data_IF_877756979644
#
_entry.id   IF_877756979644
#
_cell.length_a   1.000
_cell.length_b   1.000
_cell.length_c   1.000
_cell.angle_alpha   90.00
_cell.angle_beta   90.00
_cell.angle_gamma   90.00
#
_symmetry.space_group_name_H-M   'P 1'
#
loop_
_entity.id
_entity.type
_entity.pdbx_description
1 polymer ?
#
# COMPACT_ATOMS: atom_id res chain seq x y z
N UNK A 1 8.94 -8.52 -13.58
CA UNK A 1 7.54 -7.87 -12.91
C UNK A 1 6.56 -7.58 -13.77
N UNK A 2 5.81 -8.51 -13.73
CA UNK A 2 4.84 -8.77 -14.57
C UNK A 2 3.33 -7.77 -14.42
N UNK A 3 3.03 -7.10 -15.36
CA UNK A 3 1.75 -6.67 -15.11
C UNK A 3 0.65 -7.43 -15.83
N UNK A 4 -0.18 -7.35 -14.72
CA UNK A 4 -1.88 -7.87 -15.08
C UNK A 4 -2.58 -7.34 -15.03
N UNK A 5 -3.13 -7.53 -16.15
CA UNK A 5 -4.50 -6.62 -16.45
C UNK A 5 -6.08 -7.42 -16.01
N UNK A 6 -6.90 -7.07 -14.75
CA UNK A 6 -7.75 -7.93 -14.36
C UNK A 6 -9.14 -7.82 -15.03
N UNK A 7 -9.74 -9.06 -15.15
CA UNK A 7 -11.16 -9.29 -15.89
C UNK A 7 -12.19 -8.51 -15.28
N UNK A 8 -12.90 -7.32 -15.99
CA UNK A 8 -13.87 -6.86 -16.14
C UNK A 8 -15.02 -7.16 -15.27
N UNK A 9 -15.33 -7.61 -13.98
CA UNK A 9 -16.30 -8.37 -13.51
C UNK A 9 -17.31 -7.13 -12.83
N UNK A 10 -16.48 -5.81 -12.74
CA UNK A 10 -17.23 -4.65 -12.04
C UNK A 10 -16.47 -3.75 -12.87
N UNK A 11 -17.19 -2.46 -12.63
CA UNK A 11 -17.12 -0.93 -13.28
C UNK A 11 -15.51 -0.91 -12.53
N UNK A 12 -15.31 -0.99 -11.19
CA UNK A 12 -14.01 -0.33 -10.59
C UNK A 12 -13.01 -0.85 -11.15
N UNK A 13 -12.84 -2.37 -11.69
CA UNK A 13 -11.97 -3.55 -11.83
C UNK A 13 -11.78 -3.20 -13.50
N UNK A 14 -12.37 -2.75 -14.51
CA UNK A 14 -12.20 -2.34 -15.95
C UNK A 14 -10.88 -2.01 -16.36
N UNK A 15 -10.51 -0.74 -15.44
CA UNK A 15 -8.67 -0.38 -15.67
C UNK A 15 -7.71 -0.10 -14.85
N UNK A 16 -8.47 -1.56 -14.02
CA UNK A 16 -7.32 -1.85 -12.92
C UNK A 16 -6.16 -3.21 -13.53
N UNK A 17 -5.05 -2.45 -13.24
CA UNK A 17 -3.77 -3.03 -13.61
C UNK A 17 -3.08 -3.72 -12.40
N UNK A 18 -2.71 -4.30 -12.18
CA UNK A 18 -1.72 -4.97 -10.76
C UNK A 18 -0.36 -5.42 -11.14
N UNK A 19 0.68 -5.13 -10.23
CA UNK A 19 1.44 -5.46 -10.59
C UNK A 19 1.51 -7.04 -9.34
N UNK A 20 2.38 -7.87 -10.43
CA UNK A 20 2.37 -9.30 -9.41
C UNK A 20 3.84 -9.84 -9.57
N UNK A 21 4.61 -10.29 -8.43
CA UNK A 21 5.84 -10.60 -8.42
C UNK A 21 5.83 -11.96 -7.79
N UNK A 22 5.80 -13.07 -8.82
CA UNK A 22 5.92 -14.21 -8.09
C UNK A 22 6.63 -15.25 -7.60
N UNK A 23 7.86 -14.27 -7.12
CA UNK A 23 9.00 -14.57 -6.09
C UNK A 23 9.23 -14.19 -5.06
N UNK A 24 8.34 -13.10 -4.90
CA UNK A 24 7.72 -12.60 -3.41
C UNK A 24 7.04 -14.04 -2.42
N UNK A 25 8.06 -14.01 -0.98
CA UNK A 25 7.95 -14.80 0.17
C UNK A 25 6.17 -14.42 0.24
N UNK A 26 5.55 -15.57 0.83
CA UNK A 26 4.34 -15.04 1.27
C UNK A 26 3.86 -14.99 2.73
N UNK A 27 5.10 -15.43 3.26
CA UNK A 27 4.31 -15.61 4.93
C UNK A 27 5.34 -14.48 5.59
N UNK A 28 5.36 -14.21 6.75
CA UNK A 28 5.67 -12.98 7.69
C UNK A 28 6.93 -12.76 7.39
N UNK A 29 7.42 -11.75 7.44
CA UNK A 29 8.41 -10.93 7.38
C UNK A 29 9.34 -11.21 8.68
N UNK A 30 10.63 -11.34 8.75
CA UNK A 30 11.38 -12.10 9.55
C UNK A 30 11.47 -11.08 10.83
N UNK A 31 11.52 -11.37 12.09
CA UNK A 31 10.57 -10.60 12.98
C UNK A 31 11.86 -10.03 13.40
N UNK A 32 13.12 -10.21 13.42
CA UNK A 32 14.39 -9.84 14.38
C UNK A 32 15.15 -8.51 13.29
N UNK A 33 14.01 -8.41 12.35
CA UNK A 33 14.59 -7.04 11.22
C UNK A 33 13.30 -6.11 10.91
N UNK A 34 12.62 -6.11 12.03
CA UNK A 34 10.92 -5.18 11.48
C UNK A 34 10.98 -4.66 12.97
N UNK A 35 10.45 -3.13 12.70
CA UNK A 35 10.40 -2.17 13.65
C UNK A 35 8.63 -1.91 13.78
N UNK A 36 7.78 -1.30 14.79
CA UNK A 36 6.67 -0.97 14.46
C UNK A 36 6.79 0.60 13.68
N UNK A 37 5.93 1.17 12.69
CA UNK A 37 5.82 2.24 12.54
C UNK A 37 4.58 2.82 12.18
N UNK A 38 4.38 4.01 12.93
CA UNK A 38 3.00 4.63 13.23
C UNK A 38 2.79 5.67 12.28
N UNK A 39 1.89 5.61 11.91
CA UNK A 39 1.53 6.70 10.29
C UNK A 39 1.53 8.35 11.47
N UNK A 40 1.73 9.56 10.67
CA UNK A 40 1.63 10.98 11.13
C UNK A 40 0.36 11.32 10.28
N UNK A 41 -0.46 10.62 9.33
CA UNK A 41 -1.63 10.66 8.91
C UNK A 41 -1.26 12.51 8.40
N UNK A 42 -0.27 12.69 8.28
CA UNK A 42 -0.06 14.35 7.32
C UNK A 42 -0.35 15.45 7.91
N UNK A 43 -0.39 15.11 9.63
CA UNK A 43 -0.10 15.87 10.33
C UNK A 43 1.58 16.25 11.33
N UNK A 44 1.95 17.50 11.85
CA UNK A 44 3.18 17.62 12.31
C UNK A 44 3.07 17.62 14.02
N UNK A 45 3.75 17.60 14.72
CA UNK A 45 4.27 17.55 15.96
C UNK A 45 3.56 18.64 16.97
N UNK A 46 2.95 19.76 16.38
CA UNK A 46 1.79 20.38 17.08
C UNK A 46 0.19 19.82 16.76
N UNK A 47 0.13 18.68 16.16
CA UNK A 47 -1.39 18.21 15.89
C UNK A 47 -1.96 18.92 13.89
N UNK A 48 -1.18 20.11 13.71
CA UNK A 48 -2.09 20.66 12.76
C UNK A 48 -1.52 20.04 11.44
N UNK A 49 -2.63 19.67 10.49
CA UNK A 49 -2.44 19.49 9.36
C UNK A 49 -1.44 20.38 8.12
N UNK A 50 -0.17 19.69 7.98
CA UNK A 50 1.04 20.68 7.36
C UNK A 50 0.88 19.83 5.80
N UNK A 51 0.16 18.73 5.44
CA UNK A 51 -0.01 18.03 4.02
C UNK A 51 -1.40 17.43 4.07
N UNK A 52 -2.04 17.59 3.13
CA UNK A 52 -3.51 17.45 2.97
C UNK A 52 -3.26 16.17 1.89
N UNK A 53 -4.77 15.46 1.97
CA UNK A 53 -4.71 14.10 1.35
C UNK A 53 -3.88 12.92 1.77
N UNK A 54 -3.78 13.10 3.04
CA UNK A 54 -2.52 12.24 3.64
C UNK A 54 -3.41 11.83 5.07
N UNK A 55 -3.81 9.94 4.95
CA UNK A 55 -4.93 9.49 5.34
C UNK A 55 -5.56 8.44 5.72
N UNK A 56 -5.42 7.53 6.17
CA UNK A 56 -5.56 5.61 5.64
C UNK A 56 -4.83 4.69 6.21
#
# INVERSE_FOLDING_TARGET
MPLMKTKPTSPGRRSMVKVVNPDLHKGKPFAALVEPQFQKAGRNNNGHITTRHKGG
#
